data_IF_351135428164
#
_entry.id   IF_351135428164
#
_cell.length_a   1.000
_cell.length_b   1.000
_cell.length_c   1.000
_cell.angle_alpha   90.00
_cell.angle_beta   90.00
_cell.angle_gamma   90.00
#
_symmetry.space_group_name_H-M   'P 1'
#
loop_
_entity.id
_entity.type
_entity.pdbx_description
1 polymer ?
#
# COMPACT_ATOMS: atom_id res chain seq x y z
N UNK A 1 -2.52 1.53 -14.56
CA UNK A 1 -2.20 1.89 -12.87
C UNK A 1 -3.48 2.37 -12.74
N UNK A 2 -3.55 2.04 -11.70
CA UNK A 2 -5.54 2.47 -10.73
C UNK A 2 -5.03 2.95 -9.26
N UNK A 3 -5.31 4.48 -9.14
CA UNK A 3 -5.21 4.91 -8.15
C UNK A 3 -6.57 5.30 -7.32
N UNK A 4 -6.50 4.73 -6.53
CA UNK A 4 -7.40 5.44 -5.72
C UNK A 4 -6.92 6.01 -4.36
N UNK A 5 -8.46 6.72 -4.00
CA UNK A 5 -8.71 7.28 -2.37
C UNK A 5 -9.66 6.11 -1.61
N UNK A 6 -8.47 5.61 -0.53
CA UNK A 6 -9.18 5.35 0.21
C UNK A 6 -10.48 5.53 1.37
N UNK A 7 -11.33 5.19 1.49
CA UNK A 7 -12.21 6.25 2.31
C UNK A 7 -11.54 6.17 3.64
N UNK A 8 -11.72 6.75 4.84
CA UNK A 8 -10.79 6.83 6.05
C UNK A 8 -11.67 5.76 6.76
N UNK A 9 -12.71 5.00 6.99
CA UNK A 9 -12.74 4.18 7.03
C UNK A 9 -12.20 2.59 6.54
N UNK A 10 -11.76 2.38 5.66
CA UNK A 10 -11.69 1.39 4.86
C UNK A 10 -9.86 1.05 5.30
N UNK A 11 -10.25 -0.39 6.09
CA UNK A 11 -9.11 -0.96 6.10
C UNK A 11 -8.02 -1.65 5.21
N UNK A 12 -7.16 -1.73 5.49
CA UNK A 12 -5.93 -1.83 5.16
C UNK A 12 -5.57 -3.43 4.57
N UNK A 13 -6.64 -3.95 4.74
CA UNK A 13 -6.16 -5.69 5.11
C UNK A 13 -5.83 -6.26 3.72
N UNK A 14 -6.15 -5.69 2.73
CA UNK A 14 -5.49 -5.99 0.97
C UNK A 14 -4.52 -5.59 0.45
N UNK A 15 -3.32 -4.75 1.43
CA UNK A 15 -2.62 -3.66 1.31
C UNK A 15 -1.61 -4.00 1.88
N UNK A 16 -0.11 -3.16 1.51
CA UNK A 16 0.49 -3.31 2.38
C UNK A 16 1.67 -2.08 2.20
N UNK A 17 2.17 -1.67 2.83
CA UNK A 17 2.85 0.07 3.06
C UNK A 17 4.05 -0.21 2.07
N UNK A 18 3.97 0.67 0.79
CA UNK A 18 5.25 0.77 0.74
C UNK A 18 6.20 1.15 0.79
N UNK A 19 6.10 1.79 1.95
CA UNK A 19 7.95 2.13 2.07
C UNK A 19 8.39 1.20 3.00
N UNK A 20 7.88 -0.08 3.25
CA UNK A 20 8.41 -1.00 4.10
C UNK A 20 8.77 -1.99 3.15
N UNK A 21 7.57 -1.83 2.06
CA UNK A 21 7.88 -3.10 0.84
C UNK A 21 8.97 -2.64 0.27
N UNK A 22 9.17 -1.74 -0.31
CA UNK A 22 10.15 -1.37 -1.60
C UNK A 22 11.98 -1.65 -0.97
N UNK A 23 11.80 -1.37 0.60
CA UNK A 23 13.09 -1.66 1.30
C UNK A 23 13.13 -2.97 1.52
N UNK A 24 12.33 -3.54 2.02
CA UNK A 24 12.39 -5.57 1.70
C UNK A 24 12.40 -5.76 0.49
N UNK A 25 12.09 -4.88 -0.26
CA UNK A 25 12.39 -5.78 -2.11
C UNK A 25 13.50 -5.43 -2.56
N UNK A 26 14.47 -4.57 -2.06
CA UNK A 26 15.46 -3.96 -2.72
C UNK A 26 15.29 -2.96 -4.20
N UNK A 27 14.27 -2.26 -4.29
CA UNK A 27 13.52 -1.91 -5.13
C UNK A 27 13.80 0.38 -5.01
N UNK A 28 13.48 0.56 -5.87
CA UNK A 28 13.41 2.13 -5.97
C UNK A 28 11.91 2.81 -4.75
N UNK A 29 11.80 3.46 -4.40
CA UNK A 29 10.58 4.04 -3.58
C UNK A 29 9.11 4.15 -4.62
N UNK A 30 9.51 4.59 -6.03
CA UNK A 30 8.54 4.42 -6.79
C UNK A 30 8.58 3.34 -8.43
N UNK A 31 9.30 2.74 -7.73
CA UNK A 31 9.43 1.09 -8.96
C UNK A 31 7.93 0.64 -9.07
N UNK A 32 7.01 0.95 -8.11
CA UNK A 32 5.58 0.62 -8.32
C UNK A 32 4.89 1.06 -9.61
N UNK A 33 5.23 2.45 -9.63
CA UNK A 33 4.88 3.61 -11.08
C UNK A 33 5.25 2.34 -12.04
N UNK A 34 6.32 1.73 -12.30
CA UNK A 34 6.01 1.26 -13.99
C UNK A 34 5.82 -0.07 -13.83
N UNK A 35 5.44 -1.08 -13.13
CA UNK A 35 4.33 -2.05 -12.88
C UNK A 35 3.24 -1.97 -13.82
N UNK A 36 2.72 -3.07 -14.59
CA UNK A 36 1.75 -3.27 -15.24
C UNK A 36 0.95 -3.61 -14.73
N UNK A 37 -0.94 -2.94 -14.59
CA UNK A 37 -1.67 -3.09 -13.67
C UNK A 37 -1.81 -2.79 -11.89
N UNK A 38 -0.71 -1.87 -12.21
CA UNK A 38 -0.38 -1.89 -10.63
C UNK A 38 -1.71 -0.92 -9.63
N UNK A 39 -2.40 -1.65 -8.83
CA UNK A 39 -3.25 -1.12 -7.77
C UNK A 39 -3.10 -0.27 -6.41
N UNK A 40 -3.15 0.97 -6.47
CA UNK A 40 -2.66 2.17 -5.14
C UNK A 40 -3.58 2.38 -4.45
N UNK A 41 -3.48 2.70 -3.06
CA UNK A 41 -4.82 3.02 -2.10
C UNK A 41 -3.69 4.28 -1.11
N UNK A 42 -4.21 5.14 -1.41
CA UNK A 42 -3.88 6.31 -0.28
C UNK A 42 -4.87 7.14 0.17
N UNK A 43 -4.98 7.67 1.69
CA UNK A 43 -6.23 8.29 2.09
C UNK A 43 -5.82 9.76 1.36
N UNK A 44 -7.17 10.19 1.41
CA UNK A 44 -7.43 11.47 1.44
C UNK A 44 -6.74 12.27 2.04
N UNK A 45 -5.63 13.55 0.85
CA UNK A 45 -4.99 14.44 1.71
C UNK A 45 -3.55 14.12 1.88
N UNK A 46 -3.01 12.66 1.60
CA UNK A 46 -1.87 11.80 2.15
C UNK A 46 -0.98 11.58 0.53
N UNK A 47 0.47 11.52 0.84
CA UNK A 47 1.00 10.89 0.05
C UNK A 47 1.71 9.41 0.40
N UNK A 48 1.10 9.12 1.66
CA UNK A 48 1.21 7.74 1.84
C UNK A 48 1.12 6.72 0.93
N UNK A 49 1.44 5.46 0.58
CA UNK A 49 1.26 5.14 -0.56
C UNK A 49 1.13 3.65 0.03
N UNK A 50 -0.38 3.18 -0.53
CA UNK A 50 -0.15 1.44 0.01
C UNK A 50 -0.42 0.42 -1.66
N UNK A 51 0.48 -0.55 -1.68
CA UNK A 51 -0.03 -1.86 -3.02
C UNK A 51 -1.01 -2.61 -2.54
N UNK A 52 -1.78 -2.91 -3.41
CA UNK A 52 -2.68 -3.51 -3.11
C UNK A 52 -2.02 -4.94 -3.31
N UNK A 53 -2.38 -6.06 -2.60
CA UNK A 53 -1.62 -7.60 -2.59
C UNK A 53 -1.36 -8.32 -3.85
N UNK A 54 -2.73 -8.07 -4.44
CA UNK A 54 -3.17 -8.62 -5.41
C UNK A 54 -2.20 -8.36 -7.08
N UNK A 55 -2.07 -7.01 -6.89
CA UNK A 55 -0.62 -6.32 -8.06
C UNK A 55 0.44 -6.38 -7.60
N UNK A 56 1.12 -7.26 -7.15
CA UNK A 56 2.44 -7.43 -6.52
C UNK A 56 3.00 -8.22 -7.47
N UNK A 57 4.27 -7.91 -8.33
CA UNK A 57 4.82 -8.85 -9.27
C UNK A 57 5.06 -10.36 -8.56
N UNK A 58 4.80 -10.89 -9.05
CA UNK A 58 5.11 -12.88 -8.67
C UNK A 58 6.80 -12.82 -7.53
N UNK A 59 7.78 -12.20 -8.23
CA UNK A 59 9.48 -12.10 -8.48
C UNK A 59 9.10 -11.04 -7.11
N UNK A 60 8.53 -10.75 -6.42
CA UNK A 60 8.12 -10.09 -4.84
C UNK A 60 7.40 -10.57 -3.77
N UNK A 61 6.61 -12.30 -4.33
CA UNK A 61 5.57 -12.78 -3.21
C UNK A 61 6.76 -12.78 -1.83
N UNK A 62 7.39 -13.47 -1.57
CA UNK A 62 8.26 -13.68 -0.77
C UNK A 62 8.57 -12.29 -0.19
N UNK A 63 8.91 -11.54 -0.75
CA UNK A 63 9.04 -9.99 0.04
C UNK A 63 7.51 -9.60 0.87
N UNK A 64 6.79 -10.07 0.37
CA UNK A 64 4.79 -9.47 0.65
C UNK A 64 4.71 -10.08 1.77
N UNK A 65 5.66 -11.19 2.41
CA UNK A 65 4.78 -11.79 3.28
C UNK A 65 5.81 -11.72 4.44
N UNK A 66 7.13 -10.98 4.36
CA UNK A 66 7.66 -9.99 5.29
C UNK A 66 7.38 -9.02 5.80
N UNK A 67 5.89 -8.24 4.73
CA UNK A 67 5.87 -6.86 5.43
C UNK A 67 4.95 -7.13 6.21
N UNK A 68 4.62 -5.81 7.47
CA UNK A 68 3.54 -6.04 8.64
C UNK A 68 2.23 -6.31 8.06
N UNK A 69 1.36 -6.88 8.81
CA UNK A 69 -0.13 -7.09 8.38
C UNK A 69 -0.45 -6.12 9.31
N UNK A 70 -1.80 -5.62 8.02
CA UNK A 70 -2.39 -4.38 8.73
C UNK A 70 -3.78 -4.57 8.27
N UNK A 71 -3.93 -5.89 8.52
CA UNK A 71 -5.76 -6.22 9.07
C UNK A 71 -6.63 -5.68 10.15
N UNK A 72 -7.46 -4.79 9.87
CA UNK A 72 -8.26 -3.89 10.72
C UNK A 72 -7.47 -2.22 11.02
N UNK A 73 -6.65 -2.41 10.45
CA UNK A 73 -5.41 -0.83 10.74
C UNK A 73 -6.01 -0.11 9.49
N UNK A 74 -6.47 1.47 9.83
CA UNK A 74 -6.16 2.42 9.35
C UNK A 74 -5.19 3.25 9.40
N UNK A 75 -4.74 4.26 8.66
CA UNK A 75 -3.44 5.49 8.82
C UNK A 75 -4.22 6.42 10.03
N UNK A 76 -3.54 6.39 11.14
CA UNK A 76 -4.35 7.30 12.15
C UNK A 76 -4.20 9.11 11.44
N UNK A 77 -3.73 9.27 10.85
CA UNK A 77 -4.20 10.96 10.19
C UNK A 77 -5.48 10.69 9.50
N UNK A 78 -5.94 9.61 8.87
CA UNK A 78 -6.98 9.61 8.17
C UNK A 78 -8.23 9.30 9.19
N UNK A 79 -8.02 8.39 10.35
CA UNK A 79 -8.58 7.90 11.54
C UNK A 79 -9.13 9.26 12.48
N UNK A 80 -8.49 10.20 12.88
CA UNK A 80 -8.17 11.90 13.45
C UNK A 80 -9.18 12.61 12.44
N UNK A 81 -8.97 12.16 11.25
CA UNK A 81 -9.69 13.35 10.08
C UNK A 81 -11.32 12.40 10.08
N UNK A 82 -11.70 11.95 10.34
CA UNK A 82 -12.83 11.17 10.28
C UNK A 82 -13.43 11.24 11.79
N UNK A 83 -12.77 10.84 12.74
CA UNK A 83 -13.51 11.47 14.20
C UNK A 83 -13.51 12.64 14.21
#
# INVERSE_FOLDING_TARGET
>A
MKSIILPPNEFLDHYVLNAEFHRLAGISKNAYKFWKKVEIGRYQGTRIIFLHKNSILEKHREVLKQCSDLSGFVLASAFCSFT
#
